data_IF_776120714163
#
_entry.id   IF_776120714163
#
_cell.length_a   1.000
_cell.length_b   1.000
_cell.length_c   1.000
_cell.angle_alpha   90.00
_cell.angle_beta   90.00
_cell.angle_gamma   90.00
#
_symmetry.space_group_name_H-M   'P 1'
#
loop_
_entity.id
_entity.type
_entity.pdbx_description
1 polymer ?
#
# COMPACT_ATOMS: atom_id res chain seq x y z
N UNK A 1 -15.18 1.38 2.52
CA UNK A 1 -15.77 0.41 2.66
C UNK A 1 -15.36 -1.28 2.63
N UNK A 2 -14.49 -1.21 1.59
CA UNK A 2 -14.50 -2.87 1.53
C UNK A 2 -13.38 -3.14 2.19
N UNK A 3 -12.43 -2.33 3.21
CA UNK A 3 -11.92 -2.86 4.54
C UNK A 3 -12.43 -2.97 5.41
N UNK A 4 -13.75 -2.15 5.74
CA UNK A 4 -13.87 -2.29 7.13
C UNK A 4 -14.69 -3.45 6.93
N UNK A 5 -15.21 -4.21 5.83
CA UNK A 5 -16.47 -5.18 5.48
C UNK A 5 -15.63 -6.34 5.65
N UNK A 6 -13.68 -6.41 4.74
CA UNK A 6 -13.05 -7.84 5.35
C UNK A 6 -12.73 -7.75 6.47
N UNK A 7 -12.16 -6.92 7.24
CA UNK A 7 -11.79 -6.83 8.81
C UNK A 7 -13.36 -7.29 9.52
N UNK A 8 -14.22 -7.10 9.48
CA UNK A 8 -15.83 -7.65 10.34
C UNK A 8 -16.12 -9.36 9.91
N UNK A 9 -15.40 -9.46 8.77
CA UNK A 9 -15.45 -10.71 8.03
C UNK A 9 -14.39 -11.33 8.72
N UNK A 10 -13.15 -11.38 8.57
CA UNK A 10 -12.06 -11.56 9.63
C UNK A 10 -12.12 -11.90 10.92
N UNK A 11 -12.90 -10.79 11.54
CA UNK A 11 -13.00 -11.12 13.05
C UNK A 11 -14.30 -12.09 13.35
N UNK A 12 -15.27 -12.33 12.26
CA UNK A 12 -16.37 -13.05 12.97
C UNK A 12 -16.11 -14.33 12.25
N UNK A 13 -15.37 -14.80 11.21
CA UNK A 13 -14.80 -15.99 10.90
C UNK A 13 -13.99 -16.49 12.49
N UNK A 14 -12.71 -15.66 12.73
CA UNK A 14 -12.03 -16.01 14.22
C UNK A 14 -13.15 -16.13 15.21
N UNK A 15 -14.24 -15.49 15.69
CA UNK A 15 -14.94 -15.39 16.33
C UNK A 15 -15.86 -17.20 16.75
N UNK A 16 -16.04 -17.53 14.94
CA UNK A 16 -17.21 -18.53 14.78
C UNK A 16 -16.28 -19.71 14.85
N UNK A 17 -14.75 -20.00 14.53
CA UNK A 17 -14.31 -21.17 14.80
C UNK A 17 -13.32 -21.28 16.08
N UNK A 18 -14.44 -21.29 17.39
CA UNK A 18 -13.92 -21.27 18.51
C UNK A 18 -12.81 -22.52 19.00
N UNK A 19 -12.57 -23.69 18.10
CA UNK A 19 -11.98 -24.84 18.47
C UNK A 19 -10.12 -24.68 18.65
N UNK A 20 -10.90 -23.32 16.67
CA UNK A 20 -9.19 -23.25 16.59
C UNK A 20 -8.97 -22.02 17.25
N UNK A 21 -9.51 -20.90 17.39
CA UNK A 21 -9.48 -19.82 18.27
C UNK A 21 -8.73 -20.17 20.08
N UNK A 22 -9.34 -20.91 19.99
CA UNK A 22 -8.89 -21.87 22.02
C UNK A 22 -7.94 -22.35 21.47
N UNK A 23 -7.55 -23.13 20.15
CA UNK A 23 -6.23 -23.96 20.24
C UNK A 23 -5.48 -22.63 20.00
N UNK A 24 -5.23 -21.97 19.33
CA UNK A 24 -4.69 -20.87 18.85
C UNK A 24 -4.58 -19.82 20.57
N UNK A 25 -5.28 -20.02 20.74
CA UNK A 25 -5.22 -19.08 22.39
C UNK A 25 -4.59 -19.56 23.75
N UNK A 26 -4.22 -21.55 23.34
CA UNK A 26 -4.13 -22.13 24.70
C UNK A 26 -2.69 -21.47 24.62
N UNK A 27 -1.67 -21.04 23.96
CA UNK A 27 -0.49 -19.89 24.27
C UNK A 27 -1.09 -18.74 23.67
N UNK A 28 -0.53 -18.05 24.66
CA UNK A 28 -0.80 -16.11 24.14
C UNK A 28 0.06 -15.84 23.26
N UNK A 29 1.34 -16.72 22.85
CA UNK A 29 2.19 -16.24 22.56
C UNK A 29 1.88 -16.85 20.83
N UNK A 30 1.38 -18.16 20.29
CA UNK A 30 1.20 -18.72 19.36
C UNK A 30 0.55 -18.38 17.97
N UNK A 31 -0.41 -17.52 18.54
CA UNK A 31 -1.48 -16.97 17.78
C UNK A 31 -1.10 -15.57 17.14
N UNK A 32 0.00 -14.66 17.70
CA UNK A 32 0.92 -13.64 17.32
C UNK A 32 1.93 -14.21 16.45
N UNK A 33 2.25 -15.22 16.92
CA UNK A 33 3.35 -15.77 16.32
C UNK A 33 3.43 -16.09 14.65
N UNK A 34 2.24 -16.96 14.69
CA UNK A 34 1.89 -17.98 13.65
C UNK A 34 1.03 -16.76 12.40
N UNK A 35 0.46 -15.31 12.48
CA UNK A 35 0.01 -14.23 12.03
C UNK A 35 1.37 -13.45 11.39
N UNK A 36 2.56 -13.36 12.68
CA UNK A 36 3.56 -12.77 12.08
C UNK A 36 4.59 -13.21 11.28
N UNK A 37 4.52 -15.02 11.31
CA UNK A 37 5.18 -15.58 10.49
C UNK A 37 4.42 -15.71 8.99
N UNK A 38 3.64 -15.71 8.87
CA UNK A 38 3.20 -15.13 7.82
C UNK A 38 2.99 -14.11 7.13
N UNK A 39 3.05 -13.08 7.65
CA UNK A 39 2.93 -12.10 7.67
C UNK A 39 4.84 -11.15 7.04
N UNK A 40 5.19 -11.83 8.01
CA UNK A 40 7.16 -11.82 7.52
C UNK A 40 7.20 -12.76 6.27
N UNK A 41 6.86 -13.63 5.93
CA UNK A 41 7.07 -14.38 4.46
C UNK A 41 6.57 -14.01 3.50
N UNK A 42 4.97 -13.24 3.58
CA UNK A 42 4.76 -12.55 2.38
C UNK A 42 5.55 -11.12 2.06
N UNK A 43 6.25 -10.95 3.28
CA UNK A 43 6.96 -9.07 2.92
C UNK A 43 8.09 -9.48 2.84
N UNK A 44 9.22 -11.02 2.59
CA UNK A 44 10.28 -11.04 2.62
C UNK A 44 10.82 -10.43 0.61
N UNK A 45 11.34 -10.03 1.34
CA UNK A 45 12.11 -9.02 0.08
C UNK A 45 12.48 -9.79 -1.39
N UNK A 46 12.63 -10.96 -1.33
CA UNK A 46 13.29 -11.35 -2.41
C UNK A 46 12.06 -12.58 -2.81
N UNK A 47 10.72 -12.75 -2.16
CA UNK A 47 9.86 -12.79 -2.36
C UNK A 47 8.34 -12.04 -3.01
N UNK A 48 7.47 -12.26 -2.06
CA UNK A 48 6.16 -11.46 -3.02
C UNK A 48 6.21 -9.98 -2.60
N UNK A 49 7.35 -9.53 -1.05
CA UNK A 49 8.55 -8.18 -1.24
C UNK A 49 8.15 -7.18 -2.23
N UNK A 50 9.10 -7.94 -3.50
CA UNK A 50 9.67 -7.21 -4.62
C UNK A 50 8.51 -6.32 -5.50
N UNK A 51 7.38 -7.07 -5.09
CA UNK A 51 6.15 -6.12 -5.32
C UNK A 51 5.51 -5.44 -4.37
N UNK A 52 5.94 -5.34 -3.76
CA UNK A 52 5.44 -4.14 -2.72
C UNK A 52 6.32 -2.82 -2.26
N UNK A 53 7.49 -3.29 -2.58
CA UNK A 53 8.27 -2.42 -2.12
C UNK A 53 8.72 -2.57 -0.71
N UNK A 54 8.92 -3.49 -0.18
CA UNK A 54 8.50 -3.96 1.19
C UNK A 54 9.99 -3.54 2.20
N UNK A 55 11.02 -3.64 1.37
CA UNK A 55 12.25 -2.93 2.31
C UNK A 55 12.26 -1.48 2.52
N UNK A 56 11.37 -0.60 1.90
CA UNK A 56 10.73 0.73 2.60
C UNK A 56 10.03 0.37 4.03
N UNK A 57 10.50 1.35 4.79
CA UNK A 57 9.91 1.92 6.38
C UNK A 57 8.58 2.44 5.59
N UNK A 58 7.24 2.38 6.17
CA UNK A 58 6.35 3.22 6.69
C UNK A 58 6.32 4.65 6.49
N UNK A 59 7.11 5.61 6.74
CA UNK A 59 7.38 6.64 6.47
C UNK A 59 8.00 6.62 5.07
N UNK A 60 9.14 6.25 4.72
CA UNK A 60 9.33 6.36 3.57
C UNK A 60 8.10 5.80 2.40
N UNK A 61 7.74 5.08 2.56
CA UNK A 61 6.90 4.69 1.68
C UNK A 61 6.15 5.71 1.54
N UNK A 62 5.15 6.51 2.55
CA UNK A 62 4.97 7.59 2.10
C UNK A 62 5.09 8.71 1.76
N UNK A 63 6.50 9.00 2.36
CA UNK A 63 7.73 9.89 1.73
C UNK A 63 7.37 9.59 -0.26
N UNK A 64 7.60 8.64 -0.48
CA UNK A 64 8.02 8.21 -1.90
C UNK A 64 6.62 8.70 -2.51
N UNK A 65 5.74 7.45 -2.10
CA UNK A 65 4.02 8.08 -2.46
C UNK A 65 3.06 9.59 -3.18
N UNK A 66 4.54 10.64 -1.87
CA UNK A 66 4.03 11.94 -2.17
C UNK A 66 4.90 12.97 -2.79
N UNK A 67 6.19 12.01 -3.23
CA UNK A 67 6.81 12.67 -4.60
C UNK A 67 5.82 13.39 -5.52
N UNK A 68 6.62 15.12 -5.92
CA UNK A 68 5.92 15.71 -6.76
C UNK A 68 6.25 15.44 -8.67
N UNK A 69 7.33 14.68 -8.53
CA UNK A 69 7.73 14.13 -9.65
C UNK A 69 6.33 12.90 -10.37
N UNK A 70 6.60 12.81 -11.81
CA UNK A 70 5.64 11.67 -12.39
C UNK A 70 6.73 10.29 -12.34
N UNK A 71 6.39 9.65 -11.80
CA UNK A 71 7.21 7.68 -11.83
C UNK A 71 7.12 7.08 -13.41
N UNK A 72 6.38 7.82 -14.32
CA UNK A 72 6.44 6.75 -15.64
C UNK A 72 6.62 8.08 -16.88
N UNK A 73 7.49 9.14 -16.23
CA UNK A 73 8.15 10.06 -16.70
C UNK A 73 9.39 9.57 -17.71
N UNK A 74 10.15 10.17 -18.70
CA UNK A 74 10.53 9.78 -19.15
C UNK A 74 12.02 10.99 -19.01
N UNK A 75 12.22 11.95 -18.27
CA UNK A 75 13.13 12.46 -17.54
C UNK A 75 13.23 12.89 -16.54
N UNK A 76 13.89 11.86 -15.53
CA UNK A 76 13.88 11.56 -14.33
C UNK A 76 15.48 12.07 -13.94
N UNK A 77 15.25 12.82 -12.60
CA UNK A 77 16.77 12.86 -11.81
C UNK A 77 17.23 11.42 -11.62
N UNK A 78 18.56 11.95 -11.11
CA UNK A 78 19.53 10.96 -10.79
C UNK A 78 18.74 10.34 -8.93
N UNK A 79 18.31 11.36 -8.41
CA UNK A 79 17.68 11.58 -6.85
C UNK A 79 16.21 10.84 -7.00
N UNK A 80 15.42 10.65 -8.14
CA UNK A 80 14.24 10.50 -8.41
C UNK A 80 14.50 9.20 -9.35
N UNK A 81 15.18 8.83 -9.53
CA UNK A 81 15.40 7.34 -10.27
C UNK A 81 15.62 6.33 -9.15
N UNK A 82 16.25 6.75 -7.90
CA UNK A 82 16.45 5.87 -6.58
C UNK A 82 14.97 5.95 -6.44
N UNK A 83 14.29 7.07 -6.21
CA UNK A 83 12.57 6.42 -5.49
C UNK A 83 11.76 5.80 -6.43
N UNK A 84 11.57 5.73 -7.87
CA UNK A 84 11.52 5.04 -8.78
C UNK A 84 11.42 3.38 -8.79
N UNK A 85 13.21 3.32 -8.38
CA UNK A 85 13.67 2.16 -8.38
C UNK A 85 12.79 1.08 -7.53
N UNK A 86 12.68 1.70 -6.46
CA UNK A 86 11.80 0.82 -5.29
C UNK A 86 10.91 0.48 -5.65
N UNK A 87 9.64 1.45 -6.44
CA UNK A 87 8.46 0.58 -7.10
C UNK A 87 8.40 0.09 -8.24
N UNK A 88 9.53 0.57 -9.18
CA UNK A 88 9.71 -0.98 -10.23
C UNK A 88 10.47 0.36 -11.64
N UNK A 89 11.40 -0.52 -12.23
CA UNK A 89 11.83 0.35 -13.50
C UNK A 89 11.33 0.69 -14.68
N UNK A 90 9.79 -0.01 -15.01
CA UNK A 90 8.88 -0.26 -15.99
C UNK A 90 8.14 1.04 -15.49
N UNK A 91 7.11 1.20 -16.41
CA UNK A 91 5.83 1.88 -16.35
C UNK A 91 4.63 0.95 -16.10
N UNK A 92 5.12 -0.63 -16.66
CA UNK A 92 3.90 -1.42 -16.37
C UNK A 92 4.17 -2.55 -14.80
N UNK A 93 5.72 -2.22 -14.52
CA UNK A 93 5.90 -2.51 -13.36
C UNK A 93 5.51 -1.98 -12.07
N UNK A 94 5.51 -0.53 -12.37
CA UNK A 94 4.93 0.54 -11.39
C UNK A 94 3.34 1.02 -10.99
N UNK A 95 2.55 0.13 -12.17
CA UNK A 95 1.50 -0.47 -11.57
C UNK A 95 0.82 -1.46 -10.91
N UNK A 96 1.90 -2.75 -11.27
CA UNK A 96 1.73 -3.88 -10.89
C UNK A 96 2.40 -3.78 -9.49
N UNK A 97 3.11 -3.29 -9.11
CA UNK A 97 3.60 -3.00 -7.77
C UNK A 97 2.90 -1.95 -6.69
N UNK A 98 2.12 -0.86 -7.44
CA UNK A 98 1.23 0.20 -6.74
C UNK A 98 -0.24 -0.92 -5.99
N UNK A 99 -0.20 -1.85 -7.03
CA UNK A 99 -1.58 -2.60 -7.26
C UNK A 99 -1.56 -3.61 -6.19
N UNK A 100 -0.65 -4.45 -6.21
CA UNK A 100 0.13 -5.19 -5.48
C UNK A 100 0.29 -4.90 -3.89
N UNK A 101 0.95 -3.34 -3.81
CA UNK A 101 1.12 -2.91 -2.34
C UNK A 101 -0.36 -3.03 -1.85
N UNK A 102 -1.48 -2.23 -2.58
CA UNK A 102 -2.87 -1.84 -2.33
C UNK A 102 -3.02 -3.10 -1.44
N UNK A 103 -3.33 -4.39 -2.34
CA UNK A 103 -4.29 -5.72 -1.96
C UNK A 103 -2.99 -6.62 -0.61
N UNK A 104 -2.25 -6.16 -1.00
CA UNK A 104 -1.02 -6.94 0.34
C UNK A 104 -0.94 -6.24 1.37
N UNK A 105 -1.24 -5.00 1.55
CA UNK A 105 -1.29 -4.11 3.02
C UNK A 105 -3.04 -4.32 3.42
N UNK A 106 -4.35 -4.72 2.24
CA UNK A 106 -5.75 -4.99 3.08
C UNK A 106 -5.63 -6.00 4.02
N UNK A 107 -4.81 -7.22 3.26
CA UNK A 107 -5.48 -8.29 4.07
C UNK A 107 -4.15 -8.72 4.92
N UNK A 108 -2.60 -7.77 4.88
CA UNK A 108 -2.23 -8.31 6.03
C UNK A 108 -2.46 -7.12 7.48
N UNK A 109 -2.97 -5.77 7.11
CA UNK A 109 -3.55 -4.97 7.94
C UNK A 109 -5.00 -5.74 8.99
N UNK A 110 -5.43 -6.25 8.18
CA UNK A 110 -6.65 -7.31 8.06
C UNK A 110 -6.59 -8.30 9.28
N UNK A 111 -5.58 -8.75 9.16
CA UNK A 111 -5.00 -10.10 9.69
C UNK A 111 -4.28 -9.34 11.12
N UNK A 112 -3.50 -8.13 10.61
CA UNK A 112 -3.36 -7.64 12.19
C UNK A 112 -3.76 -7.37 12.92
N UNK A 113 -4.70 -6.57 12.80
CA UNK A 113 -5.71 -6.45 13.47
C UNK A 113 -6.83 -7.18 14.20
N UNK A 114 -6.31 -8.34 14.21
CA UNK A 114 -6.72 -9.43 14.85
C UNK A 114 -5.96 -10.39 16.18
N UNK A 115 -4.90 -9.45 16.19
CA UNK A 115 -4.42 -10.00 17.73
C UNK A 115 -4.26 -9.00 18.73
N UNK A 116 -4.33 -9.86 19.77
CA UNK A 116 -4.50 -9.08 20.87
C UNK A 116 -3.77 -7.98 21.46
N UNK A 117 -3.42 -6.89 20.94
CA UNK A 117 -2.29 -6.45 21.26
C UNK A 117 -2.84 -4.70 20.83
N UNK A 118 -2.43 -3.72 21.79
CA UNK A 118 -2.72 -2.23 21.20
C UNK A 118 -1.99 -2.04 19.67
N UNK A 119 -2.76 -1.49 18.78
CA UNK A 119 -2.85 -1.38 17.42
C UNK A 119 -3.40 -0.30 16.72
N UNK A 120 -3.00 0.98 16.65
CA UNK A 120 -3.15 1.32 15.27
C UNK A 120 -3.65 1.28 14.16
N UNK A 121 -4.68 1.43 13.54
CA UNK A 121 -5.03 1.17 12.14
C UNK A 121 -5.28 2.39 11.39
N UNK A 122 -5.20 3.64 12.30
CA UNK A 122 -5.20 4.82 11.18
C UNK A 122 -3.99 4.97 9.90
N UNK A 123 -2.35 4.57 10.41
CA UNK A 123 -1.59 4.36 9.30
C UNK A 123 -1.32 3.33 8.46
N UNK A 124 -1.55 2.30 8.25
CA UNK A 124 -2.09 1.04 7.57
C UNK A 124 -2.87 1.61 6.40
N UNK A 125 -3.89 2.11 7.43
CA UNK A 125 -4.97 2.87 5.74
C UNK A 125 -4.78 4.09 5.27
N UNK A 126 -3.96 4.72 5.67
CA UNK A 126 -3.76 5.81 5.37
C UNK A 126 -2.48 5.91 4.18
N UNK A 127 -1.88 4.96 4.01
CA UNK A 127 -0.97 4.64 3.12
C UNK A 127 -1.48 3.95 2.25
N UNK A 128 -2.52 2.95 2.10
CA UNK A 128 -3.08 2.54 1.46
C UNK A 128 -4.20 3.58 0.71
N UNK A 129 -4.17 4.32 0.88
CA UNK A 129 -5.39 5.60 0.37
C UNK A 129 -4.48 6.23 -0.43
N UNK A 130 -3.09 6.36 -0.12
CA UNK A 130 -2.28 7.04 -0.99
C UNK A 130 -1.68 6.51 -1.70
N UNK A 131 -1.30 5.26 -1.98
CA UNK A 131 -1.00 4.32 -2.56
C UNK A 131 -2.06 4.24 -3.88
N UNK A 132 -3.52 4.18 -3.22
CA UNK A 132 -4.88 4.16 -4.29
C UNK A 132 -4.65 5.45 -5.52
N UNK A 133 -4.89 6.70 -4.28
CA UNK A 133 -4.50 8.17 -5.23
C UNK A 133 -2.99 8.21 -5.72
N UNK A 134 -2.18 7.69 -5.92
CA UNK A 134 -1.20 7.84 -6.45
C UNK A 134 -0.94 6.63 -7.78
N UNK A 135 -1.90 5.42 -7.95
CA UNK A 135 -1.92 4.61 -8.68
C UNK A 135 -2.81 5.24 -10.16
N UNK A 136 -3.88 6.08 -9.32
CA UNK A 136 -4.81 7.18 -9.76
C UNK A 136 -4.48 8.27 -10.68
N UNK A 137 -3.89 8.83 -9.78
CA UNK A 137 -2.07 10.15 -10.17
C UNK A 137 -1.69 9.72 -11.74
N UNK A 138 -1.07 8.18 -11.54
CA UNK A 138 -0.02 8.03 -12.43
C UNK A 138 -0.78 7.56 -13.73
N UNK A 139 -2.22 6.98 -13.46
CA UNK A 139 -3.52 6.79 -14.82
C UNK A 139 -3.61 7.97 -15.47
N UNK A 140 -3.38 8.92 -14.84
CA UNK A 140 -3.87 10.44 -15.43
C UNK A 140 -2.92 11.21 -16.05
N UNK A 141 -1.82 10.41 -15.42
CA UNK A 141 -0.22 11.36 -16.16
C UNK A 141 -0.20 10.54 -17.44
N UNK A 142 -0.47 9.03 -17.49
CA UNK A 142 -0.52 8.53 -18.65
C UNK A 142 -1.64 8.84 -19.81
N UNK A 143 -2.82 9.18 -19.68
CA UNK A 143 -4.09 9.65 -20.24
C UNK A 143 -3.58 10.99 -20.27
N UNK A 144 -3.08 11.74 -20.14
CA UNK A 144 -2.87 13.34 -20.33
C UNK A 144 -1.54 13.60 -20.32
N UNK A 145 -0.84 13.48 -21.09
CA UNK A 145 0.59 13.31 -21.20
C UNK A 145 1.25 14.76 -21.38
N UNK A 146 0.13 15.76 -22.06
CA UNK A 146 0.60 17.26 -22.27
C UNK A 146 -0.05 17.94 -21.16
N UNK A 147 -0.81 17.14 -20.01
CA UNK A 147 -1.46 18.19 -18.88
C UNK A 147 -2.90 18.28 -19.42
N UNK A 148 -3.87 19.23 -18.49
CA UNK A 148 -4.88 19.50 -18.38
C UNK A 148 -5.16 20.50 -18.54
N UNK A 149 -5.95 21.28 -19.79
CA UNK A 149 -6.00 23.02 -19.83
C UNK A 149 -7.14 23.19 -18.85
N UNK A 150 -6.57 24.01 -18.02
CA UNK A 150 -7.60 25.00 -17.45
C UNK A 150 -7.25 26.74 -17.97
N UNK A 151 -8.45 26.69 -19.01
CA UNK A 151 -8.22 27.80 -19.64
C UNK A 151 -7.66 28.20 -20.66
N UNK A 152 -6.50 29.27 -20.42
CA UNK A 152 -5.57 29.15 -21.44
C UNK A 152 -4.00 28.77 -20.58
N UNK A 153 -4.00 28.40 -19.58
CA UNK A 153 -2.97 27.60 -19.01
C UNK A 153 -3.13 26.14 -18.95
N UNK A 154 -1.79 25.47 -19.20
CA UNK A 154 -1.38 23.50 -19.56
C UNK A 154 -0.90 22.96 -18.58
N UNK A 155 -1.75 22.87 -17.51
CA UNK A 155 -1.27 22.59 -16.14
C UNK A 155 -0.86 20.63 -16.47
N UNK A 156 0.47 20.32 -16.15
CA UNK A 156 1.14 18.75 -16.36
C UNK A 156 0.36 18.18 -14.79
N UNK A 157 -0.19 17.25 -14.90
CA UNK A 157 -0.55 16.02 -14.03
C UNK A 157 0.12 15.90 -12.62
N UNK A 158 0.08 16.25 -11.68
CA UNK A 158 1.24 15.62 -10.55
C UNK A 158 0.70 15.13 -9.54
N UNK A 159 1.13 13.36 -9.78
CA UNK A 159 0.41 12.40 -9.21
C UNK A 159 0.65 12.45 -7.53
N UNK A 160 1.65 13.19 -7.40
CA UNK A 160 2.02 13.24 -5.70
C UNK A 160 0.22 14.02 -5.55
N UNK A 161 -0.12 14.70 -5.59
CA UNK A 161 -1.73 15.58 -4.99
C UNK A 161 -2.63 14.40 -4.59
N UNK A 162 -3.15 13.77 -5.57
CA UNK A 162 -3.88 12.44 -5.59
C UNK A 162 -3.43 12.21 -4.91
N UNK A 163 -2.07 11.16 -4.88
CA UNK A 163 -2.13 10.50 -3.61
C UNK A 163 -2.31 11.23 -2.31
N UNK A 164 -1.68 12.17 -1.59
CA UNK A 164 -2.18 13.10 -0.59
C UNK A 164 -3.88 13.53 -0.69
N UNK A 165 -4.58 13.41 -1.94
CA UNK A 165 -5.86 13.40 -2.09
C UNK A 165 -6.20 12.10 -1.99
N UNK A 166 -5.66 10.56 -1.69
CA UNK A 166 -6.63 9.64 -1.58
C UNK A 166 -5.76 9.18 -0.41
N UNK A 167 -5.14 9.62 0.21
CA UNK A 167 -4.60 9.44 1.69
C UNK A 167 -5.66 10.31 2.98
N UNK A 168 -6.48 11.11 2.43
CA UNK A 168 -6.91 11.51 3.11
C UNK A 168 -8.87 11.81 3.13
N UNK A 169 -9.14 10.61 1.74
CA UNK A 169 -9.83 10.08 1.82
C UNK A 169 -10.83 8.91 2.32
#
# INVERSE_FOLDING_TARGET
>A
ATFVYMNKKVVLFNRKHKRMSAFLQRNRFLYPLIITLLISSATFPEGLGQFMASELTTHEAVHDLFANFTWTSNDLGVDEHVVVNHWGTTKGRIFLTLAMFIVNNLWMTALAATIPVPLGLFIPVFKMGAAFGRLVGETMAVLFPEGIRMGDNLNKVIPGGYAVAGAAA
#
